data_IF_969405274170
#
_entry.id   IF_969405274170
#
_cell.length_a   1.000
_cell.length_b   1.000
_cell.length_c   1.000
_cell.angle_alpha   90.00
_cell.angle_beta   90.00
_cell.angle_gamma   90.00
#
_symmetry.space_group_name_H-M   'P 1'
#
loop_
_entity.id
_entity.type
_entity.pdbx_description
1 polymer ?
#
# COMPACT_ATOMS: atom_id res chain seq x y z
N UNK A 1 -72.90 2.62 15.36
CA UNK A 1 -71.92 1.86 15.81
C UNK A 1 -70.83 1.79 15.45
N UNK A 2 -69.79 2.22 14.56
CA UNK A 2 -68.79 1.83 13.89
C UNK A 2 -67.90 1.04 14.94
N UNK A 3 -67.41 0.01 14.99
CA UNK A 3 -66.32 -0.50 14.99
C UNK A 3 -64.76 -0.27 14.37
N UNK A 4 -64.21 0.19 15.18
CA UNK A 4 -62.46 0.37 14.43
C UNK A 4 -61.76 -0.87 14.84
N UNK A 5 -61.35 -1.15 13.99
CA UNK A 5 -60.63 -2.80 13.87
C UNK A 5 -59.31 -1.41 13.91
N UNK A 6 -58.28 -1.94 15.18
CA UNK A 6 -56.98 -1.98 15.24
C UNK A 6 -56.16 -2.96 14.72
N UNK A 7 -55.24 -2.48 13.50
CA UNK A 7 -54.28 -3.36 13.05
C UNK A 7 -52.91 -2.70 13.38
N UNK A 8 -52.41 -3.70 14.29
CA UNK A 8 -50.94 -3.07 15.09
C UNK A 8 -50.30 -3.73 13.96
N UNK A 9 -49.71 -2.87 13.44
CA UNK A 9 -47.90 -3.35 12.48
C UNK A 9 -47.15 -3.77 13.83
N UNK A 10 -46.68 -5.30 13.42
CA UNK A 10 -45.60 -5.34 14.28
C UNK A 10 -44.38 -5.48 13.66
N UNK A 11 -43.41 -4.25 13.71
CA UNK A 11 -42.63 -4.18 12.69
C UNK A 11 -41.22 -5.14 13.04
N UNK A 12 -40.37 -5.72 12.50
CA UNK A 12 -39.80 -6.61 12.37
C UNK A 12 -38.61 -5.78 12.56
N UNK A 13 -37.71 -5.45 13.49
CA UNK A 13 -36.11 -4.92 13.44
C UNK A 13 -35.41 -6.19 13.05
N UNK A 14 -34.70 -6.38 11.97
CA UNK A 14 -33.46 -7.21 11.67
C UNK A 14 -32.43 -6.08 12.44
N UNK A 15 -32.20 -6.49 13.46
CA UNK A 15 -31.01 -6.15 13.97
C UNK A 15 -29.95 -6.89 13.25
N UNK A 16 -29.25 -6.15 12.13
CA UNK A 16 -28.34 -6.64 11.24
C UNK A 16 -27.02 -6.41 12.26
N UNK A 17 -26.53 -7.52 13.17
CA UNK A 17 -25.71 -7.65 13.91
C UNK A 17 -24.52 -7.02 13.29
N UNK A 18 -23.59 -6.44 13.32
CA UNK A 18 -21.97 -6.38 12.58
C UNK A 18 -21.71 -7.48 13.27
N UNK A 19 -21.63 -8.78 12.36
CA UNK A 19 -21.13 -9.91 12.41
C UNK A 19 -19.34 -8.92 12.28
N UNK A 20 -18.54 -9.42 13.18
CA UNK A 20 -17.10 -9.68 13.29
C UNK A 20 -16.76 -10.19 12.52
N UNK A 21 -15.57 -10.16 12.17
CA UNK A 21 -15.63 -11.52 10.81
C UNK A 21 -14.32 -12.49 11.96
N UNK A 22 -14.57 -13.78 11.43
CA UNK A 22 -13.59 -14.75 12.13
C UNK A 22 -12.38 -15.35 11.67
N UNK A 23 -11.66 -15.58 12.41
CA UNK A 23 -10.49 -16.27 11.34
C UNK A 23 -10.87 -17.14 10.11
N UNK A 24 -10.11 -16.98 9.19
CA UNK A 24 -10.61 -17.99 8.17
C UNK A 24 -11.36 -16.75 6.75
N UNK A 25 -12.38 -16.06 7.51
CA UNK A 25 -13.11 -15.04 6.77
C UNK A 25 -12.24 -14.88 5.69
N UNK A 26 -12.63 -13.89 4.32
CA UNK A 26 -12.34 -12.99 3.33
C UNK A 26 -12.22 -11.69 4.01
N UNK A 27 -11.16 -10.76 3.88
CA UNK A 27 -10.16 -10.05 4.81
C UNK A 27 -11.74 -9.01 4.56
N UNK A 28 -12.27 -8.42 3.30
CA UNK A 28 -13.60 -7.55 3.35
C UNK A 28 -13.11 -6.77 2.65
N UNK A 29 -14.71 -5.66 2.62
CA UNK A 29 -14.50 -4.39 1.62
C UNK A 29 -13.82 -4.58 -0.15
N UNK A 30 -12.73 -3.97 -0.22
CA UNK A 30 -11.69 -4.21 -1.63
C UNK A 30 -10.60 -4.65 -1.57
N UNK A 31 -10.82 -5.22 -0.24
CA UNK A 31 -9.19 -5.75 0.24
C UNK A 31 -9.42 -7.36 0.04
N UNK A 32 -8.14 -7.89 -0.86
CA UNK A 32 -7.88 -9.38 -0.88
C UNK A 32 -7.51 -9.92 0.02
N UNK A 33 -7.52 -11.16 0.07
CA UNK A 33 -6.96 -12.62 1.37
C UNK A 33 -8.13 -12.73 2.51
N UNK A 34 -7.34 -13.26 3.23
CA UNK A 34 -8.17 -13.57 4.56
C UNK A 34 -7.67 -12.84 5.88
N UNK A 35 -8.91 -12.75 6.65
CA UNK A 35 -9.04 -12.54 8.46
C UNK A 35 -7.57 -14.28 8.83
N UNK A 36 -6.52 -13.51 9.49
CA UNK A 36 -5.74 -14.63 9.62
C UNK A 36 -5.85 -15.57 10.48
N UNK A 37 -5.91 -17.14 10.33
CA UNK A 37 -6.65 -18.00 11.27
C UNK A 37 -6.41 -18.09 12.65
N UNK A 38 -5.07 -16.98 13.18
CA UNK A 38 -4.41 -17.64 14.38
C UNK A 38 -3.82 -16.21 14.56
N UNK A 39 -3.10 -15.73 15.88
CA UNK A 39 -2.30 -14.76 16.87
C UNK A 39 -1.08 -15.25 15.73
N UNK A 40 -0.62 -16.67 15.49
CA UNK A 40 0.69 -16.29 15.26
C UNK A 40 1.20 -16.67 14.02
N UNK A 41 -0.03 -16.83 13.30
CA UNK A 41 -0.04 -16.37 11.56
C UNK A 41 -0.25 -14.81 11.58
N UNK A 42 -1.26 -14.16 12.31
CA UNK A 42 -1.50 -12.98 12.27
C UNK A 42 0.13 -12.31 13.02
N UNK A 43 0.93 -12.50 13.65
CA UNK A 43 2.39 -11.45 14.15
C UNK A 43 3.06 -11.87 12.79
N UNK A 44 3.11 -13.25 11.96
CA UNK A 44 4.10 -13.83 10.71
C UNK A 44 3.86 -12.86 9.58
N UNK A 45 2.33 -12.75 9.40
CA UNK A 45 1.93 -11.83 7.89
C UNK A 45 1.91 -10.35 8.25
N UNK A 46 1.92 -9.87 9.38
CA UNK A 46 2.29 -8.46 9.61
C UNK A 46 3.64 -7.82 9.60
N UNK A 47 4.14 -8.62 9.97
CA UNK A 47 6.33 -8.54 9.86
C UNK A 47 6.09 -8.36 8.45
N UNK A 48 5.49 -9.61 7.86
CA UNK A 48 5.85 -9.54 5.87
C UNK A 48 5.91 -8.07 5.64
N UNK A 49 4.28 -7.82 5.77
CA UNK A 49 3.53 -6.77 5.28
C UNK A 49 4.39 -5.61 5.56
N UNK A 50 4.71 -5.44 6.81
CA UNK A 50 5.73 -3.99 7.42
C UNK A 50 7.25 -4.31 6.85
N UNK A 51 7.38 -5.33 6.42
CA UNK A 51 8.86 -5.66 5.25
C UNK A 51 8.41 -5.27 3.80
N UNK A 52 7.24 -5.43 3.38
CA UNK A 52 6.80 -4.88 1.91
C UNK A 52 6.61 -3.46 1.71
N UNK A 53 5.83 -2.89 3.12
CA UNK A 53 5.91 -1.71 3.42
C UNK A 53 7.46 -0.63 3.05
N UNK A 54 8.35 -1.34 3.96
CA UNK A 54 9.72 -1.00 3.98
C UNK A 54 10.67 -1.00 2.53
N UNK A 55 10.40 -2.10 1.90
CA UNK A 55 10.38 -2.49 0.50
C UNK A 55 10.42 -1.04 -0.68
N UNK A 56 9.27 -1.26 -0.59
CA UNK A 56 8.92 0.07 -1.57
C UNK A 56 9.13 1.05 -1.08
N UNK A 57 9.32 1.76 0.06
CA UNK A 57 9.94 3.43 0.47
C UNK A 57 10.89 3.01 -0.02
N UNK A 58 12.30 1.67 0.20
CA UNK A 58 13.43 1.80 -0.45
C UNK A 58 13.57 2.06 -1.71
N UNK A 59 12.45 1.70 -2.29
CA UNK A 59 12.66 1.06 -4.10
C UNK A 59 12.40 2.71 -4.01
N UNK A 60 11.29 3.54 -4.05
CA UNK A 60 11.57 5.22 -4.34
C UNK A 60 12.38 5.92 -3.70
N UNK A 61 12.89 5.30 -2.86
CA UNK A 61 14.49 5.70 -2.56
C UNK A 61 15.23 5.91 -3.50
N UNK A 62 15.52 4.77 -4.25
CA UNK A 62 16.26 4.67 -5.54
C UNK A 62 15.56 5.31 -6.48
N UNK A 63 14.72 5.68 -6.63
CA UNK A 63 14.23 6.42 -7.82
C UNK A 63 14.36 7.78 -7.55
N UNK A 64 13.85 8.04 -6.34
CA UNK A 64 14.80 9.49 -5.75
C UNK A 64 16.37 9.98 -5.64
N UNK A 65 16.99 9.00 -5.64
CA UNK A 65 18.61 8.87 -5.84
C UNK A 65 18.79 9.54 -7.13
N UNK A 66 18.16 8.60 -8.60
CA UNK A 66 18.18 8.40 -9.56
C UNK A 66 17.82 10.42 -10.24
N UNK A 67 16.70 10.50 -9.67
CA UNK A 67 15.67 11.64 -10.26
C UNK A 67 17.03 12.95 -9.53
N UNK A 68 17.58 12.68 -8.22
CA UNK A 68 18.36 14.01 -7.67
C UNK A 68 19.75 13.75 -8.34
N UNK A 69 20.07 13.05 -9.91
CA UNK A 69 21.13 12.98 -10.24
C UNK A 69 22.77 12.03 -9.41
N UNK A 70 21.55 11.54 -8.05
CA UNK A 70 22.74 10.44 -7.68
C UNK A 70 23.37 9.09 -7.98
N UNK A 71 22.61 8.55 -9.04
CA UNK A 71 22.36 7.80 -9.49
C UNK A 71 22.90 7.72 -10.99
N UNK A 72 23.73 7.50 -11.24
CA UNK A 72 23.98 8.20 -12.91
C UNK A 72 22.62 7.65 -13.69
N UNK A 73 23.27 5.91 -13.73
CA UNK A 73 22.88 4.93 -14.68
C UNK A 73 21.70 4.52 -14.33
N UNK A 74 20.79 4.07 -15.16
CA UNK A 74 19.63 3.09 -14.86
C UNK A 74 19.79 1.60 -14.18
N UNK A 75 21.53 1.32 -14.72
CA UNK A 75 22.01 0.62 -13.65
C UNK A 75 21.99 0.36 -12.63
N UNK A 76 22.51 1.56 -12.21
CA UNK A 76 22.94 2.35 -11.21
C UNK A 76 22.18 2.26 -10.11
N UNK A 77 20.46 2.22 -10.54
CA UNK A 77 19.40 2.79 -9.92
C UNK A 77 18.87 0.94 -9.48
N UNK A 78 18.92 0.43 -10.77
CA UNK A 78 18.84 -0.84 -10.33
C UNK A 78 19.62 -2.10 -9.25
N UNK A 79 20.64 -1.07 -9.56
CA UNK A 79 21.69 -1.78 -8.20
C UNK A 79 21.44 -1.15 -7.13
N UNK A 80 20.64 -0.44 -7.05
CA UNK A 80 20.25 0.23 -5.35
C UNK A 80 19.26 -0.56 -5.15
N UNK A 81 17.95 -1.31 -5.35
CA UNK A 81 16.49 -1.68 -5.58
C UNK A 81 17.06 -2.99 -5.22
N UNK A 82 17.78 -3.74 -5.98
CA UNK A 82 18.48 -5.08 -5.65
C UNK A 82 19.14 -4.84 -4.22
N UNK A 83 19.87 -3.72 -3.34
CA UNK A 83 20.22 -3.66 -1.99
C UNK A 83 19.11 -3.68 -1.19
N UNK A 84 17.93 -2.97 -1.85
CA UNK A 84 16.44 -2.80 -1.45
C UNK A 84 15.70 -5.06 -1.07
N UNK A 85 15.70 -5.37 -2.47
CA UNK A 85 15.42 -6.79 -2.29
C UNK A 85 16.33 -7.57 -1.16
N UNK A 86 17.33 -7.77 -1.72
CA UNK A 86 17.97 -8.28 -0.26
C UNK A 86 17.76 -7.37 1.41
N UNK A 87 17.97 -6.23 1.59
CA UNK A 87 16.79 -6.27 2.55
C UNK A 87 15.67 -6.92 3.13
N UNK A 88 14.82 -7.33 2.25
CA UNK A 88 13.19 -7.34 1.97
C UNK A 88 14.02 -8.68 2.49
N UNK A 89 14.86 -9.57 1.49
CA UNK A 89 14.81 -11.16 1.83
C UNK A 89 15.34 -11.53 3.14
N UNK A 90 16.35 -11.10 3.50
CA UNK A 90 17.34 -11.12 4.88
C UNK A 90 15.82 -11.16 6.00
N UNK A 91 14.97 -10.01 5.76
CA UNK A 91 13.66 -9.67 7.09
C UNK A 91 12.82 -10.91 6.78
N UNK A 92 12.00 -11.29 5.69
CA UNK A 92 11.53 -12.40 5.16
C UNK A 92 12.11 -13.64 6.01
N UNK A 93 13.00 -13.53 5.29
CA UNK A 93 14.21 -15.72 5.63
C UNK A 93 14.03 -15.51 7.32
N UNK A 94 14.60 -14.24 8.01
CA UNK A 94 13.94 -14.34 9.31
C UNK A 94 13.08 -14.56 9.77
N UNK A 95 11.88 -14.05 9.24
CA UNK A 95 10.46 -14.26 9.48
C UNK A 95 9.99 -15.94 9.70
N UNK A 96 10.46 -16.27 8.51
CA UNK A 96 10.19 -17.62 7.94
C UNK A 96 11.15 -18.69 8.66
N UNK A 97 11.82 -18.50 8.65
CA UNK A 97 13.01 -19.61 9.64
C UNK A 97 13.26 -19.43 10.87
N UNK A 98 13.64 -18.27 11.53
CA UNK A 98 14.23 -18.05 12.78
C UNK A 98 13.55 -17.28 14.07
N UNK A 99 12.06 -16.89 14.02
CA UNK A 99 11.40 -16.23 14.95
C UNK A 99 10.45 -17.13 15.07
N UNK A 100 10.12 -17.80 16.22
CA UNK A 100 8.74 -17.94 16.64
C UNK A 100 7.60 -16.58 16.64
N UNK A 101 6.69 -17.20 16.36
CA UNK A 101 6.20 -18.16 15.53
C UNK A 101 6.86 -18.16 14.37
N UNK A 102 6.99 -19.14 13.91
CA UNK A 102 7.66 -19.49 12.05
C UNK A 102 6.30 -19.43 11.47
N UNK A 103 6.35 -18.43 10.31
CA UNK A 103 5.05 -17.93 9.47
C UNK A 103 4.59 -19.41 9.08
N UNK A 104 3.37 -20.02 8.86
CA UNK A 104 3.39 -21.31 7.57
C UNK A 104 3.78 -20.57 6.53
N UNK A 105 4.74 -21.62 5.73
CA UNK A 105 5.36 -20.80 4.45
C UNK A 105 4.35 -21.52 3.46
N UNK A 106 3.28 -22.07 3.36
CA UNK A 106 2.57 -22.78 1.92
C UNK A 106 1.83 -21.42 0.97
N UNK A 107 1.35 -20.61 1.76
CA UNK A 107 0.63 -19.39 1.07
C UNK A 107 1.62 -18.61 0.35
N UNK A 108 2.54 -18.02 1.05
CA UNK A 108 3.36 -16.68 1.37
C UNK A 108 4.69 -17.25 0.19
N UNK A 109 4.78 -16.36 -0.52
CA UNK A 109 5.85 -15.90 -1.67
C UNK A 109 6.69 -14.59 -1.17
N UNK A 110 7.59 -14.98 -0.27
CA UNK A 110 8.26 -13.67 -0.96
C UNK A 110 8.77 -12.88 -2.10
N UNK A 111 9.41 -13.74 -3.08
CA UNK A 111 9.58 -13.37 -4.45
C UNK A 111 7.95 -12.34 -4.69
N UNK A 112 6.85 -13.16 -4.95
CA UNK A 112 5.72 -12.79 -5.46
C UNK A 112 5.15 -11.46 -4.46
N UNK A 113 5.03 -11.12 -4.04
CA UNK A 113 5.68 -10.00 -2.56
C UNK A 113 6.57 -8.70 -3.63
N UNK A 114 7.55 -9.59 -3.31
CA UNK A 114 8.49 -8.05 -3.82
C UNK A 114 8.22 -7.69 -5.52
N UNK A 115 8.21 -8.59 -6.70
CA UNK A 115 7.84 -8.32 -7.80
C UNK A 115 6.15 -7.81 -7.78
N UNK A 116 5.48 -7.68 -7.03
CA UNK A 116 3.95 -7.30 -7.04
C UNK A 116 4.26 -5.78 -6.29
N UNK A 117 5.13 -5.97 -5.35
CA UNK A 117 5.77 -4.39 -4.79
C UNK A 117 6.52 -3.20 -5.75
N UNK A 118 7.43 -3.66 -6.37
CA UNK A 118 8.52 -3.10 -7.44
C UNK A 118 7.50 -2.95 -8.33
N UNK A 119 6.48 -3.81 -9.25
CA UNK A 119 5.66 -3.45 -10.18
C UNK A 119 5.19 -1.96 -10.34
N UNK A 120 4.54 -1.86 -8.84
CA UNK A 120 3.50 -0.72 -8.20
C UNK A 120 4.16 0.20 -8.42
N UNK A 121 5.55 0.49 -7.58
CA UNK A 121 6.65 1.60 -7.71
C UNK A 121 7.06 2.29 -8.95
N UNK A 122 7.56 1.20 -9.35
CA UNK A 122 8.01 1.35 -11.31
C UNK A 122 7.35 1.73 -12.10
N UNK A 123 6.06 1.22 -12.14
CA UNK A 123 4.83 1.07 -12.71
C UNK A 123 4.37 2.33 -12.82
N UNK A 124 4.18 3.48 -11.77
CA UNK A 124 3.84 3.98 -11.07
C UNK A 124 4.86 6.13 -11.09
N UNK A 125 5.71 5.18 -11.67
CA UNK A 125 7.35 6.20 -11.71
C UNK A 125 6.79 7.30 -12.28
N UNK A 126 6.35 7.27 -13.86
CA UNK A 126 5.81 8.37 -14.48
C UNK A 126 4.58 9.21 -14.51
N UNK A 127 4.07 8.24 -13.44
CA UNK A 127 3.06 9.52 -12.97
C UNK A 127 3.91 10.55 -10.75
N UNK A 128 5.05 10.16 -10.99
CA UNK A 128 5.74 10.72 -10.54
C UNK A 128 6.91 11.63 -10.59
N UNK A 129 8.08 11.26 -11.58
CA UNK A 129 8.51 11.98 -12.05
C UNK A 129 8.02 12.24 -13.28
N UNK A 130 7.34 12.87 -14.28
CA UNK A 130 6.44 13.31 -15.49
C UNK A 130 7.25 14.56 -16.30
N UNK A 131 7.98 14.95 -15.79
CA UNK A 131 8.45 16.18 -16.44
C UNK A 131 10.43 15.81 -16.68
N UNK A 132 10.62 16.58 -17.68
CA UNK A 132 11.96 15.96 -18.28
C UNK A 132 11.83 15.89 -19.74
N UNK A 133 13.13 15.33 -20.28
CA UNK A 133 13.41 14.87 -21.75
C UNK A 133 14.22 13.65 -21.75
N UNK A 134 14.59 13.19 -20.87
CA UNK A 134 15.95 12.45 -20.72
C UNK A 134 15.07 11.07 -19.74
N UNK A 135 14.86 10.25 -20.88
CA UNK A 135 14.13 9.01 -19.64
C UNK A 135 14.42 8.35 -18.52
N UNK A 136 14.08 8.15 -17.73
CA UNK A 136 14.40 7.67 -16.28
C UNK A 136 15.53 6.79 -16.59
N UNK A 137 14.95 5.31 -17.52
CA UNK A 137 15.51 4.43 -17.72
C UNK A 137 15.11 3.04 -17.50
N UNK A 138 15.30 1.84 -17.74
CA UNK A 138 15.14 -0.19 -16.83
C UNK A 138 13.76 0.19 -17.44
N UNK A 139 13.23 -0.54 -16.35
CA UNK A 139 11.79 -1.32 -16.03
C UNK A 139 11.04 0.54 -15.34
N UNK A 140 11.79 1.09 -15.31
CA UNK A 140 11.23 2.92 -14.73
C UNK A 140 10.49 3.47 -15.87
N UNK A 141 9.48 4.03 -16.08
CA UNK A 141 9.07 4.96 -17.40
C UNK A 141 8.91 6.56 -16.31
N UNK A 142 9.18 7.23 -17.35
CA UNK A 142 8.82 8.78 -17.05
C UNK A 142 10.22 9.34 -17.41
N UNK A 143 10.73 10.31 -16.86
CA UNK A 143 11.37 11.19 -17.16
C UNK A 143 12.87 11.71 -16.03
N UNK A 144 13.56 12.15 -16.63
CA UNK A 144 14.90 12.63 -15.10
C UNK A 144 14.10 14.09 -15.03
N UNK A 145 14.04 15.06 -14.12
CA UNK A 145 13.73 15.81 -14.18
C UNK A 145 14.50 16.83 -15.03
N UNK A 146 14.16 18.34 -15.13
CA UNK A 146 14.95 19.05 -16.23
C UNK A 146 15.66 20.18 -15.07
N UNK A 147 15.63 20.48 -14.13
CA UNK A 147 15.59 21.00 -12.94
C UNK A 147 15.34 20.52 -11.52
N UNK A 148 16.62 20.63 -10.37
CA UNK A 148 16.84 20.68 -8.75
C UNK A 148 15.37 20.80 -8.44
N UNK A 149 14.66 21.87 -9.28
CA UNK A 149 13.52 22.35 -8.31
C UNK A 149 12.31 21.39 -8.29
N UNK A 150 12.26 20.94 -9.95
CA UNK A 150 11.40 19.92 -10.15
C UNK A 150 11.73 18.43 -9.60
N UNK A 151 12.92 17.96 -9.38
CA UNK A 151 13.11 16.76 -8.95
C UNK A 151 12.94 16.71 -7.43
N UNK A 152 13.22 18.17 -7.04
CA UNK A 152 12.85 17.88 -5.68
C UNK A 152 10.85 18.11 -5.51
N UNK A 153 10.54 18.51 -5.89
CA UNK A 153 9.29 18.94 -5.71
C UNK A 153 8.81 16.75 -6.27
N UNK A 154 9.46 16.20 -7.18
CA UNK A 154 8.44 15.29 -7.75
C UNK A 154 9.37 13.78 -6.51
N UNK A 155 10.38 14.14 -6.08
CA UNK A 155 11.06 13.22 -5.11
C UNK A 155 10.43 13.41 -3.77
N UNK A 156 9.27 14.48 -3.42
CA UNK A 156 8.28 14.54 -2.39
C UNK A 156 7.55 14.08 -2.37
N UNK A 157 6.89 14.23 -3.81
CA UNK A 157 5.44 12.94 -3.81
C UNK A 157 5.74 11.78 -3.91
N UNK A 158 6.98 11.19 -4.37
CA UNK A 158 7.30 9.87 -4.24
C UNK A 158 7.56 9.49 -2.59
N UNK A 159 8.36 10.39 -1.90
CA UNK A 159 7.88 10.41 -0.56
C UNK A 159 7.03 10.14 0.22
N UNK A 160 5.67 10.93 -0.56
CA UNK A 160 4.40 10.66 0.46
C UNK A 160 3.58 9.68 -0.24
N UNK A 161 3.88 9.03 -1.34
CA UNK A 161 3.44 7.46 -2.18
C UNK A 161 3.57 6.78 -0.99
N UNK A 162 5.20 6.34 -0.74
CA UNK A 162 5.43 5.40 0.25
C UNK A 162 5.30 5.55 1.27
N UNK A 163 4.91 6.65 2.46
CA UNK A 163 4.23 7.00 3.39
C UNK A 163 2.55 6.67 2.91
N UNK A 164 1.94 6.92 1.92
CA UNK A 164 0.76 6.28 1.82
C UNK A 164 0.78 4.50 1.85
N UNK A 165 1.09 3.90 1.14
CA UNK A 165 1.86 2.82 0.96
C UNK A 165 1.92 1.97 3.08
N UNK A 166 2.50 2.73 3.23
CA UNK A 166 3.04 2.60 5.10
C UNK A 166 1.92 2.92 5.81
N UNK A 167 0.76 3.60 5.59
CA UNK A 167 -0.11 3.75 6.15
C UNK A 167 -1.50 3.40 5.74
N UNK A 168 -1.61 2.36 4.44
CA UNK A 168 -2.52 1.56 4.45
C UNK A 168 -2.61 0.09 4.69
N UNK A 169 -1.02 -0.56 4.63
CA UNK A 169 -0.49 -1.50 5.49
C UNK A 169 -1.03 -1.72 7.11
N UNK A 170 -1.02 -0.43 7.55
CA UNK A 170 -1.11 -0.26 8.86
C UNK A 170 -2.67 -0.32 9.24
N UNK A 171 -3.42 -0.31 8.24
CA UNK A 171 -4.84 -0.18 8.29
C UNK A 171 -5.43 -1.55 7.96
N UNK A 172 -4.69 -1.90 6.95
CA UNK A 172 -4.68 -3.55 6.75
C UNK A 172 -4.09 -4.51 8.09
N UNK A 173 -3.20 -4.00 8.88
CA UNK A 173 -2.61 -4.71 10.10
C UNK A 173 -3.35 -4.29 11.19
N UNK A 174 -4.14 -3.48 11.28
CA UNK A 174 -5.17 -3.15 12.41
C UNK A 174 -6.35 -4.30 12.17
N UNK A 175 -6.76 -3.75 10.66
CA UNK A 175 -7.88 -5.12 10.51
C UNK A 175 -7.78 -6.30 10.54
N UNK A 176 -6.61 -6.76 10.25
CA UNK A 176 -6.01 -7.80 10.14
C UNK A 176 -5.86 -8.54 11.90
N UNK A 177 -5.48 -7.78 13.17
CA UNK A 177 -6.11 -7.65 14.48
C UNK A 177 -7.27 -7.93 14.88
N UNK A 178 -8.41 -7.83 14.03
CA UNK A 178 -9.59 -7.56 14.61
C UNK A 178 -9.29 -6.43 15.23
N UNK A 179 -9.30 -5.35 15.14
CA UNK A 179 -9.25 -3.87 16.12
C UNK A 179 -10.17 -3.39 15.31
N UNK A 180 -10.31 -3.63 14.14
CA UNK A 180 -11.44 -2.75 13.08
C UNK A 180 -12.08 -3.61 12.20
N UNK A 181 -13.64 -2.88 11.96
CA UNK A 181 -14.15 -3.76 11.19
C UNK A 181 -13.70 -3.61 9.80
N UNK A 182 -14.37 -4.57 8.34
CA UNK A 182 -13.79 -3.62 7.41
C UNK A 182 -14.18 -2.39 6.88
N UNK A 183 -15.54 -1.69 7.47
CA UNK A 183 -15.95 -0.41 7.26
C UNK A 183 -14.94 0.46 8.09
N UNK A 184 -14.79 0.28 9.06
CA UNK A 184 -13.69 1.01 9.94
C UNK A 184 -12.28 0.86 9.31
N UNK A 185 -11.72 -0.01 8.34
CA UNK A 185 -10.32 -0.26 8.25
C UNK A 185 -10.17 0.83 6.46
N UNK A 186 -11.67 0.88 5.60
CA UNK A 186 -12.08 2.29 4.27
C UNK A 186 -11.93 3.46 5.01
N UNK A 187 -12.22 3.41 6.38
CA UNK A 187 -12.07 4.74 6.80
C UNK A 187 -10.22 5.52 7.21
N UNK A 188 -10.20 4.24 7.53
CA UNK A 188 -8.61 4.59 7.85
C UNK A 188 -7.87 4.87 6.74
N UNK A 189 -8.23 3.76 5.62
CA UNK A 189 -7.45 4.27 4.22
C UNK A 189 -7.96 5.49 3.59
N UNK A 190 -9.27 5.75 3.89
CA UNK A 190 -9.70 7.22 3.16
C UNK A 190 -8.90 8.36 4.04
N UNK A 191 -8.24 8.28 4.90
CA UNK A 191 -7.71 9.30 6.09
C UNK A 191 -6.32 9.12 5.71
N UNK A 192 -5.69 8.00 5.28
CA UNK A 192 -4.22 7.97 4.65
C UNK A 192 -4.31 8.54 3.09
N UNK A 193 -5.54 8.33 2.56
CA UNK A 193 -5.51 8.71 0.90
C UNK A 193 -5.38 10.98 1.62
N UNK A 194 -6.02 11.03 2.08
CA UNK A 194 -6.86 12.40 2.54
C UNK A 194 -5.33 13.18 3.00
N UNK A 195 -4.45 12.34 3.79
CA UNK A 195 -3.24 13.10 4.42
C UNK A 195 -1.94 13.03 3.52
N UNK A 196 -2.11 11.91 2.69
CA UNK A 196 -1.63 12.45 1.05
C UNK A 196 -1.41 13.49 0.31
N UNK A 197 -3.25 13.59 -0.34
CA UNK A 197 -3.10 14.99 -1.07
C UNK A 197 -3.33 15.98 -0.38
N UNK A 198 -3.45 16.31 1.18
CA UNK A 198 -3.19 17.61 2.19
C UNK A 198 -2.03 17.88 2.55
N UNK A 199 -0.67 16.62 2.24
CA UNK A 199 0.48 17.31 1.89
C UNK A 199 1.35 17.33 1.24
N UNK A 200 1.05 17.37 0.23
CA UNK A 200 1.12 17.23 -1.46
C UNK A 200 0.00 18.77 -1.86
N UNK A 201 -0.67 19.56 -1.23
CA UNK A 201 -0.95 20.16 -1.35
C UNK A 201 -0.08 21.82 -1.06
N UNK A 202 1.11 21.37 0.39
CA UNK A 202 1.55 21.85 0.44
C UNK A 202 3.01 22.66 0.16
N UNK A 203 3.19 21.23 -1.46
CA UNK A 203 4.69 21.52 -1.76
C UNK A 203 4.23 22.37 -3.36
N UNK A 204 4.92 23.69 -3.01
CA UNK A 204 5.03 24.41 -4.21
C UNK A 204 6.81 24.50 -5.19
N UNK A 205 6.64 24.89 -6.27
CA UNK A 205 7.44 25.11 -7.25
C UNK A 205 7.18 23.58 -8.39
N UNK A 206 6.07 23.04 -8.05
CA UNK A 206 5.92 21.57 -8.75
C UNK A 206 5.87 21.61 -10.16
N UNK A 207 6.31 20.57 -11.18
CA UNK A 207 6.19 20.76 -12.57
C UNK A 207 4.72 20.80 -13.09
N UNK A 208 4.27 21.77 -14.19
CA UNK A 208 3.10 21.29 -14.62
C UNK A 208 2.19 20.18 -14.59
N UNK A 209 2.84 19.30 -14.97
CA UNK A 209 2.37 18.13 -15.21
C UNK A 209 1.62 17.13 -13.55
N UNK A 210 2.34 17.86 -12.52
CA UNK A 210 1.71 17.64 -10.97
C UNK A 210 0.94 18.22 -10.76
N UNK A 211 -0.51 18.01 -10.94
CA UNK A 211 -1.91 18.62 -10.79
C UNK A 211 -2.25 17.66 -9.74
N UNK A 212 -3.38 18.81 -8.90
CA UNK A 212 -4.23 18.26 -7.64
C UNK A 212 -4.47 16.51 -8.29
N UNK A 213 -5.57 16.70 -9.44
CA UNK A 213 -5.98 15.68 -9.81
C UNK A 213 -5.04 14.68 -10.10
N UNK A 214 -4.02 14.84 -10.72
CA UNK A 214 -3.19 13.81 -10.94
C UNK A 214 -2.66 13.34 -10.15
N UNK A 215 -2.20 14.20 -9.29
CA UNK A 215 -1.68 13.39 -7.73
C UNK A 215 -2.59 12.70 -6.68
N UNK A 216 -3.74 12.95 -6.70
CA UNK A 216 -4.71 12.30 -6.18
C UNK A 216 -4.73 11.04 -6.81
N UNK A 217 -5.04 10.92 -8.35
CA UNK A 217 -5.15 9.43 -9.33
C UNK A 217 -3.87 8.71 -8.48
N UNK A 218 -3.05 9.05 -8.53
CA UNK A 218 -1.51 8.41 -8.57
C UNK A 218 -1.89 7.62 -7.10
N UNK A 219 -2.16 8.47 -5.85
CA UNK A 219 -2.68 7.82 -4.74
C UNK A 219 -3.92 6.89 -4.34
N UNK A 220 -4.95 7.25 -5.92
CA UNK A 220 -5.93 5.94 -5.71
C UNK A 220 -5.40 4.55 -6.29
N UNK A 221 -4.35 5.30 -7.40
CA UNK A 221 -3.63 4.00 -8.01
C UNK A 221 -3.00 2.77 -7.16
N UNK A 222 -2.49 3.52 -5.90
CA UNK A 222 -1.59 3.21 -4.78
C UNK A 222 -2.15 2.29 -3.97
N UNK A 223 -2.84 3.24 -3.80
CA UNK A 223 -4.10 2.40 -2.55
C UNK A 223 -4.61 0.83 -3.17
N UNK A 224 -5.26 1.41 -4.58
CA UNK A 224 -5.52 0.05 -4.79
C UNK A 224 -5.04 -1.03 -5.22
N UNK A 225 -3.91 -0.68 -5.54
CA UNK A 225 -2.94 -1.84 -5.81
C UNK A 225 -2.23 -2.73 -4.22
N UNK A 226 -2.32 -1.72 -3.18
CA UNK A 226 -2.39 -1.95 -1.69
C UNK A 226 -3.44 -3.46 -1.47
N UNK A 227 -4.37 -2.64 -1.86
CA UNK A 227 -5.62 -3.31 -1.28
C UNK A 227 -5.92 -5.04 -2.21
N UNK A 228 -5.22 -4.93 -3.59
CA UNK A 228 -4.97 -6.03 -4.46
C UNK A 228 -4.13 -6.39 -3.60
N UNK A 229 -2.63 -6.37 -3.48
CA UNK A 229 -1.64 -6.99 -3.06
C UNK A 229 -2.18 -7.82 -1.46
N UNK A 230 -3.03 -7.06 -0.61
CA UNK A 230 -3.20 -7.63 0.45
C UNK A 230 -3.01 -9.45 0.48
N UNK A 231 -3.91 -9.92 -0.04
CA UNK A 231 -3.73 -11.32 -0.28
C UNK A 231 -2.62 -11.86 -0.40
N UNK A 232 -1.57 -11.26 -1.20
CA UNK A 232 -0.05 -11.97 -1.11
C UNK A 232 0.25 -11.66 0.44
N UNK A 233 0.31 -10.98 1.47
CA UNK A 233 0.53 -10.77 2.90
C UNK A 233 -0.55 -11.61 3.62
N UNK A 234 -1.61 -11.53 3.70
CA UNK A 234 -3.03 -12.00 4.47
C UNK A 234 -3.49 -13.11 3.33
N UNK A 235 -2.66 -14.24 3.21
CA UNK A 235 -2.92 -15.44 2.28
C UNK A 235 -3.51 -16.81 3.47
N UNK A 236 -3.27 -16.76 4.86
CA UNK A 236 -3.91 -17.54 5.44
C UNK A 236 -5.17 -17.87 5.47
N UNK A 237 -5.89 -19.17 5.39
CA UNK A 237 -7.07 -19.31 5.83
C UNK A 237 -7.51 -20.83 6.30
#
# INVERSE_FOLDING_TARGET
>A
MARFVFVTLLGIMLAVGVAWAAPGDPFGGDDNGFIPPDIVTQKCEAKVGKAAGKYAKCVFGCHAQRAKGKLATADAEDGCEDICEGKYDETVGKATTTVPPVCPPSCMSPMSIQLAWKAVVDGGNNQVYCEGTTPFGGDDPGFIPSTTAFALCETKLGGLAAKLVICLMKCHESRSKEKIDATQEEVCEDSCKTSYTNKFSLITGCPACLTPTSVSNYGDNVRNSTDNNNGLVYCAN
#
